data_IF_756922773619
#
_entry.id   IF_756922773619
#
_cell.length_a   1.000
_cell.length_b   1.000
_cell.length_c   1.000
_cell.angle_alpha   90.00
_cell.angle_beta   90.00
_cell.angle_gamma   90.00
#
_symmetry.space_group_name_H-M   'P 1'
#
loop_
_entity.id
_entity.type
_entity.pdbx_description
1 polymer ?
#
# COMPACT_ATOMS: atom_id res chain seq x y z
N UNK A 1 5.65 3.03 -2.50
CA UNK A 1 5.31 3.65 -4.03
C UNK A 1 4.70 3.13 -4.98
N UNK A 2 3.36 4.16 -5.19
CA UNK A 2 2.30 3.65 -6.08
C UNK A 2 2.88 4.21 -7.69
N UNK A 3 3.18 3.45 -8.13
CA UNK A 3 3.38 3.71 -9.58
C UNK A 3 2.64 3.42 -10.87
N UNK A 4 2.18 4.76 -11.66
CA UNK A 4 1.04 4.35 -12.81
C UNK A 4 1.62 5.00 -13.98
N UNK A 5 1.35 4.84 -14.75
CA UNK A 5 2.05 4.96 -16.57
C UNK A 5 0.36 4.88 -16.94
N UNK A 6 0.15 5.85 -18.21
CA UNK A 6 -0.58 5.37 -19.23
C UNK A 6 0.04 5.56 -20.47
N UNK A 7 -0.49 4.58 -21.87
CA UNK A 7 -0.12 4.65 -23.15
C UNK A 7 2.02 5.08 -22.94
N UNK A 8 2.71 4.23 -21.82
CA UNK A 8 4.13 4.07 -21.42
C UNK A 8 4.41 2.69 -22.32
N UNK A 9 5.99 2.86 -22.56
CA UNK A 9 6.75 1.58 -22.58
C UNK A 9 7.31 0.83 -21.57
N UNK A 10 7.19 -0.35 -21.87
CA UNK A 10 7.73 -0.61 -20.08
C UNK A 10 9.08 -1.16 -19.52
N UNK A 11 9.59 -0.12 -20.43
CA UNK A 11 11.33 -0.55 -19.42
C UNK A 11 11.98 0.86 -18.72
N UNK A 12 10.79 1.51 -17.65
CA UNK A 12 11.40 2.25 -16.49
C UNK A 12 11.26 1.43 -15.23
N UNK A 13 12.03 1.64 -14.45
CA UNK A 13 12.05 0.68 -13.05
C UNK A 13 10.50 0.89 -12.26
N UNK A 14 10.24 -0.01 -11.62
CA UNK A 14 8.48 0.31 -11.10
C UNK A 14 8.84 0.88 -9.71
N UNK A 15 10.50 1.31 -9.10
CA UNK A 15 10.58 1.98 -8.10
C UNK A 15 11.82 2.30 -8.19
N UNK A 16 11.74 4.14 -7.28
CA UNK A 16 13.30 4.89 -7.44
C UNK A 16 13.48 5.27 -5.98
N UNK A 17 14.55 5.44 -5.63
CA UNK A 17 14.64 6.35 -4.49
C UNK A 17 14.39 7.60 -4.33
N UNK A 18 14.66 8.66 -3.43
CA UNK A 18 14.04 10.01 -3.07
C UNK A 18 15.92 10.04 -4.09
N UNK A 19 15.86 11.07 -4.37
CA UNK A 19 17.23 11.64 -5.16
C UNK A 19 17.72 10.75 -6.31
N UNK A 20 17.23 10.04 -6.93
CA UNK A 20 17.50 9.16 -7.45
C UNK A 20 16.60 9.81 -8.79
N UNK A 21 17.62 9.82 -10.35
CA UNK A 21 16.95 10.20 -11.35
C UNK A 21 16.22 11.60 -11.09
N UNK A 22 15.07 11.81 -12.19
CA UNK A 22 14.73 12.66 -12.38
C UNK A 22 13.06 12.78 -11.60
N UNK A 23 12.77 12.40 -11.37
CA UNK A 23 11.58 11.79 -10.80
C UNK A 23 12.34 11.99 -8.87
N UNK A 24 12.78 11.15 -8.89
CA UNK A 24 13.50 11.20 -7.27
C UNK A 24 14.19 12.59 -7.00
N UNK A 25 15.05 13.46 -7.86
CA UNK A 25 15.60 14.54 -7.55
C UNK A 25 14.48 15.93 -7.05
N UNK A 26 13.39 15.18 -8.19
CA UNK A 26 11.67 16.20 -8.26
C UNK A 26 11.19 16.11 -6.68
N UNK A 27 11.44 15.29 -5.92
CA UNK A 27 10.85 14.62 -4.92
C UNK A 27 11.63 15.02 -3.95
N UNK A 28 13.10 14.89 -4.22
CA UNK A 28 14.27 15.22 -2.91
C UNK A 28 13.77 16.81 -2.96
N UNK A 29 14.37 18.19 -4.28
CA UNK A 29 14.05 19.45 -4.00
C UNK A 29 12.37 20.06 -3.95
N UNK A 30 11.76 19.00 -3.44
CA UNK A 30 10.19 19.70 -3.39
C UNK A 30 9.86 20.93 -4.20
N UNK A 31 10.76 20.76 -5.91
CA UNK A 31 10.08 21.78 -7.08
C UNK A 31 10.09 21.51 -7.83
N UNK A 32 8.95 21.96 -8.91
CA UNK A 32 9.49 21.36 -10.19
C UNK A 32 10.17 21.28 -10.98
N UNK A 33 10.79 20.35 -12.09
CA UNK A 33 11.75 20.40 -13.30
C UNK A 33 11.35 20.47 -14.29
N UNK A 34 12.16 21.03 -15.28
CA UNK A 34 11.95 21.40 -16.50
C UNK A 34 12.91 21.07 -16.80
N UNK A 35 13.04 20.26 -18.01
CA UNK A 35 14.22 19.70 -18.91
C UNK A 35 13.56 19.89 -20.10
N UNK A 36 14.55 20.57 -20.91
CA UNK A 36 14.45 20.82 -22.47
C UNK A 36 14.68 20.10 -23.23
N UNK A 37 14.75 20.40 -24.62
CA UNK A 37 15.97 19.62 -25.55
C UNK A 37 16.64 18.44 -25.24
N UNK A 38 15.78 17.44 -24.81
CA UNK A 38 15.94 16.01 -24.44
C UNK A 38 16.58 15.40 -25.77
N UNK A 39 17.82 15.20 -25.67
CA UNK A 39 18.13 14.43 -27.19
C UNK A 39 18.02 13.26 -27.41
N UNK A 40 17.90 12.74 -25.60
CA UNK A 40 17.75 11.40 -25.63
C UNK A 40 17.15 10.77 -24.29
N UNK A 41 15.42 10.66 -24.64
CA UNK A 41 14.58 10.15 -24.11
C UNK A 41 14.63 9.02 -23.66
N UNK A 42 14.85 8.69 -22.30
CA UNK A 42 14.44 7.11 -21.88
C UNK A 42 12.82 7.08 -22.37
N UNK A 43 12.25 7.93 -22.25
CA UNK A 43 10.81 7.87 -22.47
C UNK A 43 10.07 7.17 -23.57
N UNK A 44 8.97 6.47 -24.02
CA UNK A 44 8.60 6.42 -25.48
C UNK A 44 7.12 6.57 -25.17
N UNK A 45 6.52 7.60 -26.22
CA UNK A 45 5.41 8.03 -26.10
C UNK A 45 4.65 7.32 -27.15
N UNK A 46 3.53 6.15 -26.88
CA UNK A 46 3.47 5.24 -27.53
C UNK A 46 1.83 5.12 -27.92
N UNK A 47 1.15 5.71 -29.05
CA UNK A 47 -0.19 6.12 -30.01
C UNK A 47 -0.40 5.47 -30.54
N UNK A 48 -1.92 5.10 -30.98
CA UNK A 48 -2.13 4.23 -32.14
C UNK A 48 -1.78 4.71 -33.26
N UNK A 49 -1.24 5.67 -33.59
CA UNK A 49 -0.91 6.63 -34.54
C UNK A 49 1.03 6.45 -34.89
N UNK A 50 1.55 5.47 -33.86
CA UNK A 50 2.79 5.59 -34.01
C UNK A 50 3.89 5.91 -32.96
N UNK A 51 4.76 5.66 -32.07
CA UNK A 51 5.38 5.87 -30.97
C UNK A 51 6.65 7.08 -31.43
N UNK A 52 7.26 8.08 -30.63
CA UNK A 52 7.71 9.44 -30.69
C UNK A 52 8.51 9.46 -29.22
N UNK A 53 9.52 10.48 -29.28
CA UNK A 53 10.27 10.47 -27.83
C UNK A 53 9.95 11.89 -27.55
N UNK A 54 9.33 12.03 -26.26
CA UNK A 54 9.17 14.06 -25.75
C UNK A 54 10.74 14.34 -26.15
N UNK A 55 10.33 16.14 -26.37
CA UNK A 55 11.59 16.52 -26.07
C UNK A 55 12.12 17.53 -25.09
N UNK A 56 11.09 17.33 -24.50
CA UNK A 56 10.64 18.08 -23.22
C UNK A 56 10.08 17.22 -21.70
N UNK A 57 10.05 17.35 -21.06
CA UNK A 57 9.67 17.06 -19.70
C UNK A 57 9.83 18.08 -18.59
N UNK A 58 8.09 17.96 -17.74
CA UNK A 58 7.96 18.21 -16.33
C UNK A 58 7.59 17.70 -15.30
N UNK A 59 8.39 17.63 -14.45
CA UNK A 59 8.10 16.95 -13.28
C UNK A 59 7.90 17.60 -11.69
N UNK A 60 6.84 17.50 -11.49
CA UNK A 60 6.27 17.80 -10.36
C UNK A 60 5.95 16.96 -9.33
N UNK A 61 6.63 17.60 -8.01
CA UNK A 61 6.15 16.89 -6.85
C UNK A 61 4.88 17.21 -6.06
N UNK A 62 3.99 16.09 -5.90
CA UNK A 62 2.80 16.29 -5.05
C UNK A 62 3.06 16.45 -3.90
N UNK A 63 2.93 17.57 -3.14
CA UNK A 63 3.17 18.10 -1.74
C UNK A 63 1.89 17.92 -1.10
N UNK A 64 1.81 17.41 0.30
CA UNK A 64 0.45 17.42 1.40
C UNK A 64 1.54 17.62 2.56
N UNK A 65 0.85 19.00 2.87
CA UNK A 65 1.89 20.00 3.91
C UNK A 65 2.83 19.73 3.92
N UNK A 66 3.93 19.90 3.29
CA UNK A 66 5.54 20.28 3.02
C UNK A 66 6.02 18.54 2.71
N UNK A 67 5.18 17.74 3.01
CA UNK A 67 5.26 16.25 2.38
C UNK A 67 5.09 15.70 1.17
N UNK A 68 6.21 14.91 0.40
CA UNK A 68 5.94 14.57 -0.65
C UNK A 68 5.14 12.91 -0.70
N UNK A 69 4.01 13.43 -1.45
CA UNK A 69 2.97 12.26 -1.24
C UNK A 69 3.29 11.04 -2.96
N UNK A 70 3.71 12.27 -3.59
CA UNK A 70 4.06 11.59 -5.61
C UNK A 70 4.89 12.51 -6.02
N UNK A 71 4.87 12.18 -7.28
CA UNK A 71 5.40 12.99 -8.50
C UNK A 71 4.32 12.55 -9.90
N UNK A 72 4.36 13.32 -10.11
CA UNK A 72 3.47 13.92 -11.91
C UNK A 72 4.73 13.89 -12.52
N UNK A 73 5.39 13.10 -13.75
CA UNK A 73 5.77 13.40 -14.86
C UNK A 73 5.10 13.91 -16.02
N UNK A 74 5.59 14.85 -17.14
CA UNK A 74 4.58 15.00 -18.07
C UNK A 74 5.97 15.73 -19.48
N UNK A 75 5.80 14.34 -20.55
CA UNK A 75 6.80 14.64 -21.59
C UNK A 75 5.73 14.92 -22.87
N UNK A 76 6.62 16.18 -23.58
CA UNK A 76 6.02 16.52 -24.49
C UNK A 76 6.87 17.18 -25.71
N UNK A 77 6.67 17.59 -26.82
CA UNK A 77 7.34 18.02 -28.06
C UNK A 77 7.81 19.82 -28.13
N UNK A 78 7.45 20.32 -27.03
CA UNK A 78 8.10 21.40 -26.83
C UNK A 78 7.35 22.23 -25.25
N UNK A 79 8.50 23.90 -25.32
CA UNK A 79 8.41 23.46 -23.99
C UNK A 79 6.91 24.42 -23.08
N UNK A 80 6.84 24.29 -21.80
CA UNK A 80 5.43 24.60 -21.18
C UNK A 80 5.53 25.99 -21.26
N UNK A 81 4.94 27.02 -21.74
CA UNK A 81 4.33 28.53 -21.35
C UNK A 81 4.82 28.25 -20.02
N UNK A 82 4.98 29.58 -19.32
CA UNK A 82 4.73 29.69 -18.24
C UNK A 82 3.21 29.80 -17.26
N UNK A 83 2.10 30.20 -18.19
CA UNK A 83 0.49 29.76 -17.96
C UNK A 83 0.51 28.79 -17.65
N UNK A 84 1.06 27.53 -18.50
CA UNK A 84 0.77 26.43 -18.68
C UNK A 84 1.39 25.83 -17.46
N UNK A 85 2.61 26.35 -16.68
CA UNK A 85 3.28 25.90 -15.31
C UNK A 85 2.62 25.89 -14.54
N UNK A 86 2.41 26.99 -14.60
CA UNK A 86 1.50 28.26 -13.22
C UNK A 86 0.16 26.75 -12.82
N UNK A 87 -0.31 26.86 -13.85
CA UNK A 87 -1.69 26.22 -14.08
C UNK A 87 -1.67 24.78 -13.73
N UNK A 88 -0.64 23.99 -14.03
CA UNK A 88 -0.06 22.70 -13.82
C UNK A 88 -0.42 22.63 -12.15
N UNK A 89 0.70 23.71 -12.10
CA UNK A 89 1.50 23.85 -10.45
C UNK A 89 0.13 24.09 -9.02
N UNK A 90 -0.84 24.38 -9.83
CA UNK A 90 -1.98 24.40 -8.96
C UNK A 90 -2.59 23.39 -9.16
N UNK A 91 -3.07 22.67 -10.03
CA UNK A 91 -3.87 21.54 -9.86
C UNK A 91 -3.05 20.22 -9.41
N UNK A 92 -1.39 20.50 -9.51
CA UNK A 92 -0.92 19.56 -8.77
C UNK A 92 -1.34 19.66 -7.18
N UNK A 93 -1.38 20.77 -6.36
CA UNK A 93 -1.50 20.96 -5.34
C UNK A 93 -3.06 19.84 -4.78
N UNK A 94 -4.30 20.44 -5.78
CA UNK A 94 -5.19 19.65 -5.36
C UNK A 94 -5.18 18.08 -5.82
N UNK A 95 -4.36 17.77 -6.45
CA UNK A 95 -4.28 16.04 -6.91
C UNK A 95 -3.06 15.75 -5.60
N UNK A 96 -2.73 16.39 -4.70
CA UNK A 96 -1.90 15.90 -3.51
C UNK A 96 -2.92 15.92 -2.65
N UNK A 97 -3.67 16.42 -2.46
CA UNK A 97 -4.83 16.76 -1.59
C UNK A 97 -5.92 15.45 -2.00
N UNK A 98 -6.23 15.20 -2.85
CA UNK A 98 -6.70 13.91 -3.09
C UNK A 98 -6.38 12.77 -3.18
N UNK A 99 -5.10 12.64 -3.50
CA UNK A 99 -4.47 11.72 -3.60
C UNK A 99 -3.70 11.18 -2.05
N UNK A 100 -3.86 11.94 -1.23
CA UNK A 100 -3.18 11.71 0.13
C UNK A 100 -4.59 11.47 0.88
N UNK A 101 -5.87 11.94 0.57
CA UNK A 101 -7.26 11.61 1.05
C UNK A 101 -7.45 10.10 0.50
N UNK A 102 -7.49 9.59 -0.49
CA UNK A 102 -8.08 8.52 -1.18
C UNK A 102 -6.24 7.47 -0.33
N UNK A 103 -5.24 7.59 -0.21
CA UNK A 103 -3.97 6.49 0.30
C UNK A 103 -5.01 6.32 1.94
N UNK A 104 -5.36 7.35 2.57
CA UNK A 104 -5.37 7.99 3.98
C UNK A 104 -6.91 6.60 4.33
N UNK A 105 -7.68 6.91 3.21
CA UNK A 105 -8.99 6.21 3.39
C UNK A 105 -8.52 4.75 3.01
N UNK A 106 -7.69 3.98 2.12
CA UNK A 106 -7.16 3.11 1.60
C UNK A 106 -6.64 1.96 3.20
N UNK A 107 -5.69 3.10 3.43
CA UNK A 107 -5.37 2.38 5.01
C UNK A 107 -6.53 2.34 6.13
N UNK A 108 -7.51 3.14 6.43
CA UNK A 108 -8.38 2.93 7.31
C UNK A 108 -9.47 1.62 6.61
N UNK A 109 -9.54 1.13 5.76
CA UNK A 109 -10.68 0.14 5.02
C UNK A 109 -9.71 -1.10 5.47
N UNK A 110 -7.99 -1.31 5.17
CA UNK A 110 -7.49 -2.01 5.49
C UNK A 110 -7.18 -2.71 7.02
N UNK A 111 -7.26 -1.39 7.76
CA UNK A 111 -7.33 -1.59 9.14
C UNK A 111 -8.31 -2.56 9.47
N UNK A 112 -9.57 -1.62 9.73
CA UNK A 112 -10.44 -1.89 9.59
C UNK A 112 -10.92 -4.02 9.33
N UNK A 113 -10.05 -4.35 8.20
CA UNK A 113 -10.39 -5.76 7.57
C UNK A 113 -9.63 -6.36 8.31
N UNK A 114 -8.55 -6.09 9.01
CA UNK A 114 -7.56 -6.83 9.74
C UNK A 114 -8.10 -6.70 11.20
N UNK A 115 -8.51 -5.64 11.81
CA UNK A 115 -9.05 -5.60 13.19
C UNK A 115 -10.57 -6.52 13.01
N UNK A 116 -11.56 -6.75 12.26
CA UNK A 116 -12.17 -7.84 12.09
C UNK A 116 -11.85 -9.48 11.70
N UNK A 117 -10.80 -9.12 11.02
CA UNK A 117 -10.27 -10.65 11.02
C UNK A 117 -9.66 -11.34 12.28
N UNK A 118 -9.01 -10.55 13.25
CA UNK A 118 -8.30 -10.96 14.66
C UNK A 118 -9.78 -10.80 15.38
N UNK A 119 -10.75 -10.01 15.32
CA UNK A 119 -11.75 -10.29 15.99
C UNK A 119 -12.15 -11.63 16.37
N UNK A 120 -12.41 -12.21 14.51
CA UNK A 120 -13.19 -13.34 14.59
C UNK A 120 -12.04 -14.90 14.81
N UNK A 121 -11.06 -14.60 14.74
CA UNK A 121 -9.89 -15.23 15.10
C UNK A 121 -9.68 -15.46 16.72
N UNK A 122 -9.33 -14.47 17.31
CA UNK A 122 -9.53 -14.51 18.55
C UNK A 122 -10.59 -15.03 19.40
N UNK A 123 -11.99 -14.99 18.49
CA UNK A 123 -13.56 -15.76 18.82
C UNK A 123 -13.38 -17.29 18.89
N UNK A 124 -13.19 -17.55 17.68
CA UNK A 124 -12.54 -19.25 17.49
C UNK A 124 -11.47 -19.46 18.32
N UNK A 125 -10.63 -19.29 19.25
CA UNK A 125 -10.01 -19.54 20.06
C UNK A 125 -11.23 -19.26 21.19
N UNK A 126 -11.45 -18.40 21.83
CA UNK A 126 -12.45 -19.16 23.37
C UNK A 126 -13.37 -19.86 22.46
N UNK A 127 -13.55 -19.91 21.73
CA UNK A 127 -15.00 -21.43 21.31
C UNK A 127 -13.93 -22.40 22.01
N UNK A 128 -12.85 -23.03 21.14
CA UNK A 128 -12.13 -23.78 21.45
C UNK A 128 -11.68 -23.63 22.22
N UNK A 129 -11.13 -23.13 23.15
CA UNK A 129 -10.57 -23.54 24.89
C UNK A 129 -11.94 -23.85 25.25
N UNK A 130 -12.82 -23.10 25.44
CA UNK A 130 -14.07 -23.61 26.39
C UNK A 130 -14.81 -24.77 25.80
N UNK A 131 -14.80 -25.42 24.99
CA UNK A 131 -14.73 -26.87 24.60
C UNK A 131 -13.54 -27.97 24.79
N UNK A 132 -12.55 -27.18 25.11
CA UNK A 132 -11.40 -28.12 25.62
C UNK A 132 -11.52 -28.27 26.85
N UNK A 133 -11.68 -27.06 27.48
CA UNK A 133 -11.97 -27.03 28.97
C UNK A 133 -12.91 -27.85 29.46
N UNK A 134 -14.13 -28.16 29.12
CA UNK A 134 -15.37 -28.86 28.95
C UNK A 134 -14.90 -30.60 28.61
N UNK A 135 -14.66 -30.36 27.64
CA UNK A 135 -13.61 -32.15 27.39
C UNK A 135 -12.66 -32.30 28.70
N UNK A 136 -12.07 -31.50 28.97
CA UNK A 136 -11.04 -31.76 30.29
C UNK A 136 -11.82 -32.03 31.28
N UNK A 137 -12.83 -31.64 31.69
CA UNK A 137 -13.76 -31.68 32.74
C UNK A 137 -14.49 -33.15 32.86
N UNK A 138 -14.51 -33.27 31.48
CA UNK A 138 -15.59 -34.63 31.79
C UNK A 138 -14.98 -35.91 31.74
N UNK A 139 -13.22 -35.68 31.42
CA UNK A 139 -12.39 -36.96 31.24
C UNK A 139 -11.75 -36.69 32.84
N UNK A 140 -11.76 -35.51 33.79
CA UNK A 140 -10.97 -35.50 35.12
C UNK A 140 -12.32 -36.56 35.97
N UNK A 141 -13.69 -36.05 35.40
CA UNK A 141 -14.79 -36.59 36.55
C UNK A 141 -14.83 -38.28 36.19
N UNK A 142 -14.37 -38.88 34.95
CA UNK A 142 -14.73 -39.89 34.42
C UNK A 142 -13.33 -40.64 35.20
N UNK A 143 -12.30 -40.36 34.98
CA UNK A 143 -11.03 -41.19 35.97
C UNK A 143 -11.13 -40.97 37.40
N UNK A 144 -11.82 -40.30 37.87
CA UNK A 144 -12.24 -39.89 39.08
C UNK A 144 -13.33 -41.18 39.89
N UNK A 145 -14.44 -41.35 38.97
CA UNK A 145 -15.46 -42.74 38.76
C UNK A 145 -14.54 -43.69 39.01
N UNK A 146 -13.69 -44.07 37.61
CA UNK A 146 -12.89 -44.77 37.60
C UNK A 146 -12.35 -45.44 39.32
N UNK A 147 -11.37 -44.62 39.81
CA UNK A 147 -10.46 -44.59 40.94
C UNK A 147 -11.26 -44.98 41.92
N UNK A 148 -12.77 -44.34 42.08
CA UNK A 148 -13.40 -44.58 43.14
C UNK A 148 -13.75 -46.06 43.32
N UNK A 149 -14.41 -46.60 41.98
CA UNK A 149 -14.73 -48.05 41.64
C UNK A 149 -14.02 -48.88 42.07
N UNK A 150 -12.85 -48.74 41.58
CA UNK A 150 -11.62 -49.51 42.25
C UNK A 150 -11.25 -49.62 43.38
N UNK A 151 -11.52 -48.75 44.11
CA UNK A 151 -11.23 -48.76 45.63
C UNK A 151 -12.25 -49.59 46.24
N UNK A 152 -13.50 -49.17 46.32
CA UNK A 152 -14.57 -49.99 46.60
C UNK A 152 -14.45 -51.46 46.30
N UNK A 153 -13.96 -52.00 45.25
CA UNK A 153 -13.71 -53.31 45.01
C UNK A 153 -12.51 -53.65 45.68
N UNK A 154 -11.34 -53.31 46.07
CA UNK A 154 -10.41 -53.94 46.74
C UNK A 154 -10.90 -53.69 47.98
N UNK A 155 -11.75 -53.01 48.82
CA UNK A 155 -11.67 -53.14 50.29
C UNK A 155 -13.15 -54.08 50.17
N UNK A 156 -14.30 -54.66 49.51
CA UNK A 156 -14.96 -56.23 49.23
C UNK A 156 -14.36 -57.05 49.55
N UNK A 157 -12.71 -57.32 49.17
CA UNK A 157 -11.93 -58.92 48.68
C UNK A 157 -10.99 -58.57 49.97
N UNK A 158 -10.77 -57.64 50.98
CA UNK A 158 -10.06 -57.80 52.47
C UNK A 158 -11.15 -58.18 53.65
#
# INVERSE_FOLDING_TARGET
SVAGGYAYAPEAPPRFKVGEGIVGQAAASRRPLFLNDLAESDITIISGLGSKKPTHLSVFPLLYEDVVVGVIELGRWSAFSKIEQQFISQVVESIAIAFNTARVRMQIDALLTKTQQQAAELQAQEEELRATNEALAVKAAELRAKHAAAQDKTAVHK
#
